data_IF_789829065286
#
_entry.id   IF_789829065286
#
_cell.length_a   1.000
_cell.length_b   1.000
_cell.length_c   1.000
_cell.angle_alpha   90.00
_cell.angle_beta   90.00
_cell.angle_gamma   90.00
#
_symmetry.space_group_name_H-M   'P 1'
#
loop_
_entity.id
_entity.type
_entity.pdbx_description
1 polymer ?
#
# COMPACT_ATOMS: atom_id res chain seq x y z
N UNK A 1 12.70 20.87 -9.42
CA UNK A 1 12.20 19.28 -8.99
C UNK A 1 11.84 18.58 -10.53
N UNK A 2 12.77 17.53 -10.50
CA UNK A 2 12.92 16.64 -11.91
C UNK A 2 12.91 15.41 -11.97
N UNK A 3 12.54 14.71 -10.51
CA UNK A 3 12.90 13.47 -9.91
C UNK A 3 11.36 12.78 -10.17
N UNK A 4 10.98 11.83 -10.66
CA UNK A 4 9.68 11.18 -10.29
C UNK A 4 9.18 10.92 -9.25
N UNK A 5 8.42 11.20 -8.66
CA UNK A 5 7.41 11.29 -7.25
C UNK A 5 7.07 9.54 -6.84
N UNK A 6 7.33 8.78 -6.24
CA UNK A 6 6.15 8.27 -5.99
C UNK A 6 5.20 7.57 -4.77
N UNK A 7 4.42 7.48 -4.54
CA UNK A 7 3.83 7.34 -3.31
C UNK A 7 3.86 6.34 -2.97
N UNK A 8 4.22 5.87 -1.76
CA UNK A 8 4.57 3.86 -0.69
C UNK A 8 3.43 3.91 -0.10
N UNK A 9 2.19 3.58 -0.24
CA UNK A 9 1.28 3.53 0.94
C UNK A 9 1.24 1.96 1.20
N UNK A 10 1.44 2.30 2.82
CA UNK A 10 1.39 1.24 3.79
C UNK A 10 -0.03 0.91 4.53
N UNK A 11 -0.61 -0.37 4.58
CA UNK A 11 -1.56 -0.71 5.49
C UNK A 11 -1.37 -0.99 6.72
N UNK A 12 0.08 -0.20 7.23
CA UNK A 12 0.29 -0.18 8.76
C UNK A 12 -0.70 -0.04 10.07
N UNK A 13 -0.38 -1.20 11.26
CA UNK A 13 -1.06 -0.51 12.24
C UNK A 13 -0.78 -2.05 13.41
N UNK A 14 -0.97 -1.50 14.45
CA UNK A 14 -0.10 -2.42 15.45
C UNK A 14 -1.08 -3.59 15.86
N UNK A 15 -2.40 -3.15 15.50
CA UNK A 15 -3.67 -4.07 16.19
C UNK A 15 -3.99 -5.89 15.53
N UNK A 16 -2.99 -5.71 14.45
CA UNK A 16 -2.76 -6.83 13.71
C UNK A 16 -1.65 -7.51 13.51
N UNK A 17 -1.30 -8.29 13.55
CA UNK A 17 0.01 -9.31 13.06
C UNK A 17 0.67 -9.32 11.58
N UNK A 18 -0.61 -9.40 11.27
CA UNK A 18 -0.65 -9.12 9.53
C UNK A 18 -0.01 -8.01 9.02
N UNK A 19 -0.10 -6.19 9.99
CA UNK A 19 -0.23 -5.65 9.32
C UNK A 19 1.07 -4.74 10.48
N UNK A 20 1.46 -5.54 11.37
CA UNK A 20 2.29 -4.43 12.10
C UNK A 20 3.75 -3.99 11.85
N UNK A 21 4.15 -5.15 10.96
CA UNK A 21 5.36 -5.22 9.96
C UNK A 21 5.56 -4.10 9.40
N UNK A 22 4.67 -3.98 8.25
CA UNK A 22 4.37 -2.93 7.23
C UNK A 22 5.22 -1.60 6.92
N UNK A 23 5.36 -1.02 8.50
CA UNK A 23 6.34 0.12 8.28
C UNK A 23 7.52 0.36 8.39
N UNK A 24 8.29 -1.18 8.61
CA UNK A 24 9.37 -1.63 8.00
C UNK A 24 9.63 -1.43 6.81
N UNK A 25 8.60 -2.30 5.96
CA UNK A 25 8.96 -3.05 4.65
C UNK A 25 8.40 -1.21 3.79
N UNK A 26 7.93 -0.60 4.65
CA UNK A 26 7.72 0.58 3.92
C UNK A 26 8.88 1.80 3.86
N UNK A 27 9.85 1.65 4.90
CA UNK A 27 10.89 2.19 4.85
C UNK A 27 12.05 1.45 4.23
N UNK A 28 11.93 0.21 3.72
CA UNK A 28 12.70 -0.26 2.35
C UNK A 28 12.36 -0.18 1.38
N UNK A 29 11.75 -0.09 1.44
CA UNK A 29 11.01 0.61 -0.17
C UNK A 29 11.30 1.83 -0.48
N UNK A 30 11.48 2.65 0.34
CA UNK A 30 11.69 3.77 0.38
C UNK A 30 12.85 4.18 0.19
N UNK A 31 13.98 3.55 0.88
CA UNK A 31 14.68 3.27 0.27
C UNK A 31 15.97 2.39 -1.16
N UNK A 32 14.71 1.32 -1.72
CA UNK A 32 15.08 1.10 -2.94
C UNK A 32 14.43 2.19 -4.17
N UNK A 33 13.47 3.04 -3.88
CA UNK A 33 12.91 3.84 -4.48
C UNK A 33 13.78 5.25 -4.86
N UNK A 34 14.31 5.48 -3.52
CA UNK A 34 15.39 6.50 -3.70
C UNK A 34 17.05 6.07 -4.56
N UNK A 35 17.30 5.03 -3.75
CA UNK A 35 18.57 4.75 -4.74
C UNK A 35 18.49 4.28 -6.02
N UNK A 36 17.15 4.27 -6.77
CA UNK A 36 17.02 4.17 -8.07
C UNK A 36 16.65 5.67 -8.53
N UNK A 37 16.98 6.73 -7.91
CA UNK A 37 16.91 7.72 -8.50
C UNK A 37 15.66 8.64 -7.80
N UNK A 38 14.85 8.08 -7.88
CA UNK A 38 13.40 8.67 -7.48
C UNK A 38 13.31 8.89 -6.37
N UNK A 39 12.41 9.89 -5.75
CA UNK A 39 12.02 10.87 -4.47
C UNK A 39 10.44 10.07 -4.12
N UNK A 40 11.16 9.07 -2.45
CA UNK A 40 9.94 8.36 -2.17
C UNK A 40 9.01 8.60 -0.89
N UNK A 41 7.59 9.17 -1.05
CA UNK A 41 6.73 9.31 -0.01
C UNK A 41 5.92 8.91 0.05
N UNK A 42 6.24 8.41 1.91
CA UNK A 42 5.45 7.48 2.44
C UNK A 42 4.88 8.40 3.02
N UNK A 43 2.96 6.83 2.69
CA UNK A 43 2.34 7.75 3.79
C UNK A 43 1.57 6.17 4.06
N UNK A 44 -0.16 6.21 4.78
CA UNK A 44 -0.32 4.82 5.42
C UNK A 44 -1.74 5.35 5.00
N UNK A 45 -2.62 4.21 5.11
CA UNK A 45 -4.25 4.22 5.22
C UNK A 45 -4.34 3.06 6.24
N UNK A 46 -5.56 2.52 6.79
CA UNK A 46 -6.54 2.12 7.31
C UNK A 46 -6.47 0.74 6.81
N UNK A 47 -6.84 -0.26 8.80
CA UNK A 47 -6.85 -1.42 8.04
C UNK A 47 -7.95 -1.98 8.78
N UNK A 48 -8.22 -3.30 9.27
CA UNK A 48 -9.24 -3.88 10.04
C UNK A 48 -9.14 -5.04 10.15
N UNK A 49 -8.55 -5.99 11.67
CA UNK A 49 -8.41 -7.25 11.39
C UNK A 49 -9.73 -8.56 11.63
N UNK A 50 -9.96 -9.54 10.80
CA UNK A 50 -10.89 -10.06 10.87
C UNK A 50 -10.92 -10.86 11.71
N UNK A 51 -9.43 -11.80 12.38
CA UNK A 51 -9.41 -12.19 13.29
C UNK A 51 -9.91 -11.52 14.44
N UNK A 52 -9.83 -10.74 14.78
CA UNK A 52 -10.41 -9.66 16.10
C UNK A 52 -11.88 -9.36 15.80
N UNK A 53 -12.30 -9.49 14.49
CA UNK A 53 -14.04 -8.56 14.47
C UNK A 53 -14.91 -9.92 14.08
N UNK A 54 -14.45 -11.10 13.76
CA UNK A 54 -15.53 -12.47 13.68
C UNK A 54 -15.89 -12.56 14.60
N UNK A 55 -17.41 -13.14 14.17
CA UNK A 55 -18.06 -13.35 15.48
C UNK A 55 -18.91 -11.78 15.76
N UNK A 56 -18.50 -10.82 15.80
CA UNK A 56 -18.63 -9.79 16.28
C UNK A 56 -19.59 -8.58 15.43
N UNK A 57 -20.70 -7.70 15.39
CA UNK A 57 -21.14 -6.52 15.15
C UNK A 57 -19.58 -6.08 14.24
N UNK A 58 -18.51 -5.90 14.80
CA UNK A 58 -17.30 -5.55 13.88
C UNK A 58 -17.08 -5.95 12.65
N UNK A 59 -17.48 -7.03 12.49
CA UNK A 59 -17.82 -7.71 11.06
C UNK A 59 -18.19 -7.22 10.06
N UNK A 60 -19.35 -6.15 10.20
CA UNK A 60 -19.96 -5.38 9.13
C UNK A 60 -18.79 -4.50 8.54
N UNK A 61 -17.81 -3.83 9.52
CA UNK A 61 -16.83 -2.95 9.08
C UNK A 61 -15.63 -3.96 8.06
N UNK A 62 -15.91 -4.90 8.00
CA UNK A 62 -14.64 -5.67 7.03
C UNK A 62 -14.33 -5.74 5.80
N UNK A 63 -15.83 -5.76 4.88
CA UNK A 63 -15.94 -5.83 3.53
C UNK A 63 -15.57 -4.30 2.56
N UNK A 64 -16.29 -3.39 3.19
CA UNK A 64 -16.16 -2.03 3.14
C UNK A 64 -14.79 -1.65 3.45
N UNK A 65 -14.00 -1.91 4.10
CA UNK A 65 -12.52 -0.99 4.38
C UNK A 65 -11.93 -1.18 3.11
N UNK A 66 -12.14 -2.42 2.31
CA UNK A 66 -11.23 -2.59 0.93
C UNK A 66 -11.64 -1.29 0.31
N UNK A 67 -12.93 -0.72 0.26
CA UNK A 67 -13.33 0.27 -0.89
C UNK A 67 -12.42 1.63 -0.26
N UNK A 68 -12.57 1.60 1.41
CA UNK A 68 -12.43 2.90 1.78
C UNK A 68 -10.55 3.36 1.17
N UNK A 69 -9.88 1.67 1.45
CA UNK A 69 -8.53 1.71 0.90
C UNK A 69 -8.43 2.63 -0.37
N UNK A 70 -8.84 1.79 -0.73
CA UNK A 70 -9.00 2.57 -2.56
C UNK A 70 -8.81 3.58 -2.28
N UNK A 71 -10.05 4.34 -1.95
CA UNK A 71 -10.46 5.90 -2.05
C UNK A 71 -9.06 6.74 -1.28
N UNK A 72 -8.76 6.08 -0.53
CA UNK A 72 -7.53 6.98 0.35
C UNK A 72 -6.19 7.19 -0.48
N UNK A 73 -5.89 5.84 -0.99
CA UNK A 73 -5.04 5.82 -2.00
C UNK A 73 -5.21 6.82 -2.90
N UNK A 74 -6.07 6.95 -3.70
CA UNK A 74 -6.84 7.84 -4.79
C UNK A 74 -6.44 8.67 -4.43
N UNK A 75 -7.07 9.32 -3.36
CA UNK A 75 -7.37 10.56 -2.69
C UNK A 75 -5.70 11.31 -3.00
N UNK A 76 -4.89 10.49 -2.43
CA UNK A 76 -3.88 11.02 -1.86
C UNK A 76 -2.76 10.91 -3.40
N UNK A 77 -2.61 10.33 -3.92
CA UNK A 77 -2.04 10.22 -5.67
C UNK A 77 -2.31 11.30 -5.93
N UNK A 78 -4.11 11.56 -6.41
CA UNK A 78 -4.74 12.92 -7.35
C UNK A 78 -4.03 13.51 -6.87
N UNK A 79 -4.27 14.39 -5.10
CA UNK A 79 -3.98 15.72 -4.65
C UNK A 79 -2.22 15.83 -4.81
N UNK A 80 -1.96 15.19 -4.23
CA UNK A 80 -0.45 15.40 -4.62
C UNK A 80 0.25 14.94 -6.09
N UNK A 81 -0.34 14.62 -6.79
CA UNK A 81 0.38 14.22 -8.21
C UNK A 81 1.82 13.82 -8.24
N UNK A 82 2.02 12.04 -7.41
CA UNK A 82 2.96 11.79 -7.37
C UNK A 82 2.49 10.76 -8.90
N UNK A 83 3.50 10.30 -9.39
CA UNK A 83 4.00 9.85 -10.90
C UNK A 83 3.87 8.11 -10.58
N UNK A 84 4.00 7.77 -9.67
CA UNK A 84 3.53 6.30 -9.53
C UNK A 84 3.21 6.05 -7.77
N UNK A 85 2.98 4.56 -7.55
CA UNK A 85 2.73 4.49 -6.11
C UNK A 85 3.11 2.89 -6.38
N UNK A 86 3.68 2.73 -4.87
CA UNK A 86 3.84 1.48 -4.64
C UNK A 86 3.09 0.57 -3.19
N UNK A 87 2.40 0.01 -3.20
CA UNK A 87 1.74 -0.08 -2.57
C UNK A 87 1.88 -1.89 -1.56
N UNK A 88 1.82 -1.90 -0.26
CA UNK A 88 2.61 -2.72 0.56
C UNK A 88 1.36 -2.93 1.24
N UNK A 89 0.62 -4.01 0.92
CA UNK A 89 -0.82 -4.61 1.47
C UNK A 89 -0.43 -5.54 2.76
N UNK A 90 -1.23 -6.04 3.76
CA UNK A 90 -1.27 -6.86 5.02
C UNK A 90 -2.03 -8.21 4.35
N UNK A 91 -2.75 -8.09 5.29
CA UNK A 91 -3.86 -9.30 4.62
C UNK A 91 -5.06 -9.10 4.10
N UNK A 92 -5.47 -10.19 3.01
CA UNK A 92 -6.93 -10.52 1.70
C UNK A 92 -7.29 -9.41 1.93
N UNK A 93 -7.92 -8.34 2.45
CA UNK A 93 -8.47 -7.61 1.62
C UNK A 93 -8.25 -6.25 1.21
N UNK A 94 -6.12 -6.28 1.85
CA UNK A 94 -5.86 -5.10 1.20
C UNK A 94 -5.40 -5.53 -0.08
N UNK A 95 -5.25 -6.32 -0.52
CA UNK A 95 -4.80 -7.37 -1.59
C UNK A 95 -5.29 -6.90 -2.98
N UNK A 96 -6.96 -7.35 -2.94
CA UNK A 96 -7.37 -7.59 -3.96
C UNK A 96 -8.31 -6.01 -4.39
N UNK A 97 -8.36 -5.23 -3.75
CA UNK A 97 -8.77 -3.73 -4.62
C UNK A 97 -7.48 -2.90 -4.72
N UNK A 98 -6.25 -3.32 -4.59
CA UNK A 98 -5.46 -2.40 -5.25
C UNK A 98 -4.98 -2.97 -6.35
N UNK A 99 -5.15 -3.96 -6.97
CA UNK A 99 -5.35 -4.00 -7.86
C UNK A 99 -6.23 -3.70 -9.18
N UNK A 100 -7.46 -3.40 -8.44
CA UNK A 100 -8.41 -2.64 -9.33
C UNK A 100 -8.32 -0.69 -9.32
N UNK A 101 -7.46 -0.78 -7.91
CA UNK A 101 -6.75 1.05 -8.37
C UNK A 101 -5.61 1.08 -9.31
N UNK A 102 -5.12 -0.08 -9.65
CA UNK A 102 -4.34 0.11 -10.94
C UNK A 102 -4.59 0.35 -12.07
N UNK A 103 -5.70 0.38 -12.26
CA UNK A 103 -6.27 0.71 -13.81
C UNK A 103 -6.61 2.20 -13.55
N UNK A 104 -6.94 2.78 -12.58
CA UNK A 104 -7.56 4.08 -12.89
C UNK A 104 -6.07 4.65 -12.29
N UNK A 105 -4.82 4.39 -11.33
CA UNK A 105 -3.89 4.97 -10.93
C UNK A 105 -2.56 4.20 -11.22
N UNK A 106 -1.77 4.83 -12.17
CA UNK A 106 -0.59 3.62 -12.51
C UNK A 106 -0.17 2.92 -11.32
N UNK A 107 -0.45 1.91 -10.93
CA UNK A 107 0.20 0.96 -9.38
C UNK A 107 1.16 0.50 -9.92
N UNK A 108 2.12 0.01 -9.40
CA UNK A 108 3.08 -0.71 -8.84
C UNK A 108 2.98 -1.64 -8.14
N UNK A 109 2.36 -2.89 -7.95
CA UNK A 109 2.71 -3.67 -6.54
C UNK A 109 3.97 -3.84 -5.78
N UNK A 110 4.52 -3.44 -4.65
CA UNK A 110 5.26 -3.60 -3.84
C UNK A 110 6.31 -4.88 -4.44
N UNK A 111 5.42 -5.96 -4.71
CA UNK A 111 5.82 -7.43 -4.73
C UNK A 111 6.87 -7.65 -6.58
N UNK A 112 5.93 -6.82 -7.00
CA UNK A 112 6.50 -6.46 -8.42
C UNK A 112 7.52 -5.58 -8.63
N UNK A 113 7.97 -4.32 -7.92
CA UNK A 113 8.48 -3.40 -7.18
C UNK A 113 10.08 -3.96 -7.35
N UNK A 114 9.78 -4.58 -6.23
CA UNK A 114 11.19 -5.57 -5.34
C UNK A 114 11.65 -6.58 -6.49
N UNK A 115 10.50 -7.24 -6.86
CA UNK A 115 11.41 -8.92 -8.49
C UNK A 115 12.18 -7.31 -9.24
N UNK A 116 11.44 -6.12 -9.98
CA UNK A 116 11.84 -5.49 -10.64
C UNK A 116 13.36 -4.93 -10.37
N UNK A 117 13.55 -4.31 -9.37
CA UNK A 117 14.81 -3.79 -9.03
C UNK A 117 15.84 -4.70 -8.08
N UNK A 118 15.43 -5.79 -7.64
CA UNK A 118 16.53 -6.35 -7.15
C UNK A 118 16.79 -8.22 -8.03
N UNK A 119 16.31 -7.63 -9.17
CA UNK A 119 16.22 -9.43 -9.97
C UNK A 119 15.83 -10.64 -9.18
N UNK A 120 15.07 -10.58 -8.72
CA UNK A 120 14.77 -11.85 -7.61
C UNK A 120 13.90 -12.54 -8.59
N UNK A 121 13.70 -13.91 -9.17
CA UNK A 121 12.64 -14.42 -9.56
C UNK A 121 11.70 -14.60 -8.42
N UNK A 122 10.46 -14.40 -8.93
CA UNK A 122 8.88 -15.03 -8.49
C UNK A 122 9.09 -16.33 -8.21
#
# INVERSE_FOLDING_TARGET
>A
MGKPQIGISSVWYEGNTCNMHLLKLAEAVKEGVELAGMVGFRFNTIGVSDAISMGTRGMCFSLQSRDLIADSIETVMAAQWYDGNISIPGCDKNLCRMACARERARLIEALEFLATISGVPI
#
